data_IF_250900127187
#
_entry.id   IF_250900127187
#
_cell.length_a   1.000
_cell.length_b   1.000
_cell.length_c   1.000
_cell.angle_alpha   90.00
_cell.angle_beta   90.00
_cell.angle_gamma   90.00
#
_symmetry.space_group_name_H-M   'P 1'
#
loop_
_entity.id
_entity.type
_entity.pdbx_description
1 polymer ?
#
# COMPACT_ATOMS: atom_id res chain seq x y z
N UNK A 1 -33.86 -13.56 -10.85
CA UNK A 1 -33.74 -13.78 -9.27
C UNK A 1 -32.22 -14.07 -9.71
N UNK A 2 -31.12 -12.79 -9.90
CA UNK A 2 -29.97 -12.86 -9.68
C UNK A 2 -29.55 -12.94 -8.18
N UNK A 3 -29.17 -14.27 -8.29
CA UNK A 3 -28.17 -14.37 -6.14
C UNK A 3 -27.09 -13.86 -6.15
N UNK A 4 -26.92 -12.82 -5.24
CA UNK A 4 -26.33 -12.15 -5.27
C UNK A 4 -24.93 -12.85 -4.65
N UNK A 5 -24.15 -12.77 -5.53
CA UNK A 5 -23.06 -13.99 -5.34
C UNK A 5 -22.08 -12.97 -4.38
N UNK A 6 -22.44 -13.47 -3.18
CA UNK A 6 -21.31 -13.23 -1.94
C UNK A 6 -20.08 -13.33 -2.17
N UNK A 7 -19.37 -12.37 -2.74
CA UNK A 7 -18.04 -12.15 -3.29
C UNK A 7 -17.17 -12.11 -2.04
N UNK A 8 -17.54 -13.28 -1.17
CA UNK A 8 -16.46 -13.81 -0.03
C UNK A 8 -15.26 -14.33 -0.52
N UNK A 9 -13.58 -13.51 -1.04
CA UNK A 9 -12.94 -13.82 -1.39
C UNK A 9 -13.00 -15.27 -0.61
N UNK A 10 -12.41 -15.88 -1.29
CA UNK A 10 -11.24 -17.49 -0.48
C UNK A 10 -10.65 -17.08 0.74
N UNK A 11 -11.20 -17.62 1.74
CA UNK A 11 -10.02 -17.74 2.95
C UNK A 11 -8.85 -17.58 2.83
N UNK A 12 -8.12 -18.05 1.79
CA UNK A 12 -6.36 -18.16 1.64
C UNK A 12 -6.29 -16.95 0.72
N UNK A 13 -6.63 -16.12 -0.07
CA UNK A 13 -6.28 -14.91 -1.01
C UNK A 13 -6.55 -14.29 0.36
N UNK A 14 -7.70 -14.05 1.35
CA UNK A 14 -8.07 -12.74 2.18
C UNK A 14 -6.55 -12.96 3.20
N UNK A 15 -6.06 -14.61 3.80
CA UNK A 15 -5.05 -14.67 4.73
C UNK A 15 -3.78 -13.96 4.13
N UNK A 16 -3.26 -14.08 2.00
CA UNK A 16 -2.53 -13.78 2.57
C UNK A 16 -2.50 -12.38 2.12
N UNK A 17 -3.56 -11.82 1.94
CA UNK A 17 -3.71 -10.31 2.25
C UNK A 17 -3.60 -9.44 3.28
N UNK A 18 -3.64 -10.35 3.89
CA UNK A 18 -3.37 -9.84 5.81
C UNK A 18 -2.27 -10.06 6.06
N UNK A 19 -1.40 -11.14 5.59
CA UNK A 19 -0.65 -11.36 6.26
C UNK A 19 0.36 -10.55 5.51
N UNK A 20 0.29 -9.89 4.24
CA UNK A 20 1.03 -9.08 3.16
C UNK A 20 0.79 -7.53 3.89
N UNK A 21 0.07 -7.20 4.13
CA UNK A 21 -0.89 -5.69 5.11
C UNK A 21 -0.63 -6.01 6.97
N UNK A 22 -0.01 -7.21 7.11
CA UNK A 22 0.58 -7.20 8.53
C UNK A 22 1.48 -6.01 8.58
N UNK A 23 2.91 -6.00 7.29
CA UNK A 23 3.65 -5.04 7.43
C UNK A 23 2.91 -3.47 7.77
N UNK A 24 3.39 -2.53 8.82
CA UNK A 24 3.35 -1.33 9.04
C UNK A 24 3.38 -0.03 7.70
N UNK A 25 4.51 -0.31 6.80
CA UNK A 25 4.89 0.10 5.86
C UNK A 25 3.54 -0.21 4.48
N UNK A 26 3.94 -1.21 4.50
CA UNK A 26 2.54 -1.30 3.40
C UNK A 26 1.19 -1.06 3.37
N UNK A 27 0.83 -0.61 4.69
CA UNK A 27 -0.83 -0.40 4.99
C UNK A 27 -0.21 1.23 5.01
N UNK A 28 0.67 2.09 4.81
CA UNK A 28 0.57 3.07 5.12
C UNK A 28 0.95 3.53 3.22
N UNK A 29 1.23 2.59 2.48
CA UNK A 29 1.51 2.73 1.26
C UNK A 29 -0.19 2.63 0.81
N UNK A 30 -0.19 1.96 0.90
CA UNK A 30 -2.67 1.56 0.66
C UNK A 30 -3.27 2.57 1.23
N UNK A 31 -2.94 3.22 2.10
CA UNK A 31 -3.39 4.18 2.50
C UNK A 31 -3.65 5.62 1.98
N UNK A 32 -2.02 5.73 1.58
CA UNK A 32 -1.79 7.40 0.47
C UNK A 32 -2.14 6.72 -1.27
N UNK A 33 -2.20 5.40 -1.45
CA UNK A 33 -2.79 5.33 -2.45
C UNK A 33 -4.16 5.30 -3.03
N UNK A 34 -4.73 4.77 -1.86
CA UNK A 34 -6.23 4.93 -1.41
C UNK A 34 -6.87 6.42 -1.37
N UNK A 35 -6.36 7.20 -0.93
CA UNK A 35 -6.61 8.50 -0.88
C UNK A 35 -6.91 9.15 -1.88
N UNK A 36 -5.83 9.41 -2.40
CA UNK A 36 -5.41 10.21 -3.77
C UNK A 36 -6.19 9.46 -4.94
N UNK A 37 -6.63 7.89 -5.01
CA UNK A 37 -6.95 6.79 -6.28
C UNK A 37 -6.36 7.49 -7.63
N UNK A 38 -5.33 8.05 -7.84
CA UNK A 38 -4.41 8.07 -8.72
C UNK A 38 -3.11 7.63 -8.72
N UNK A 39 -2.43 7.59 -10.21
CA UNK A 39 -1.01 7.18 -9.81
C UNK A 39 0.29 8.27 -9.69
N UNK A 40 1.67 7.56 -8.84
CA UNK A 40 1.99 8.65 -8.51
C UNK A 40 3.16 8.09 -9.26
N UNK A 41 4.41 9.30 -8.91
CA UNK A 41 5.86 8.47 -8.74
C UNK A 41 6.44 7.63 -7.33
N UNK A 42 7.00 6.84 -8.04
CA UNK A 42 7.95 6.23 -6.84
C UNK A 42 8.63 6.76 -5.65
N UNK A 43 9.67 8.19 -6.08
CA UNK A 43 9.76 8.73 -4.95
C UNK A 43 8.99 9.70 -4.13
N UNK A 44 7.95 9.98 -4.79
CA UNK A 44 6.97 11.06 -4.21
C UNK A 44 6.56 10.22 -3.41
N UNK A 45 6.16 8.96 -3.05
CA UNK A 45 5.78 7.69 -2.10
C UNK A 45 6.28 7.17 -1.14
N UNK A 46 7.85 7.53 -1.72
CA UNK A 46 8.81 7.31 -0.96
C UNK A 46 9.22 8.49 0.36
N UNK A 47 8.51 9.83 -0.24
CA UNK A 47 9.16 10.54 0.57
C UNK A 47 7.98 10.55 1.94
N UNK A 48 6.45 10.47 1.51
CA UNK A 48 5.39 10.37 2.30
C UNK A 48 5.65 8.50 3.24
N UNK A 49 5.67 8.21 3.12
CA UNK A 49 6.42 6.82 4.05
C UNK A 49 7.25 6.84 5.00
N UNK A 50 8.13 7.45 4.20
CA UNK A 50 9.38 8.11 4.62
C UNK A 50 9.05 9.41 6.11
N UNK A 51 8.38 9.95 5.83
CA UNK A 51 7.28 11.07 6.63
C UNK A 51 6.83 10.81 7.58
N UNK A 52 6.32 9.58 7.13
CA UNK A 52 5.03 8.79 8.13
C UNK A 52 6.13 7.81 9.03
N UNK A 53 7.00 6.95 8.89
CA UNK A 53 7.70 6.05 9.41
C UNK A 53 8.14 6.70 10.34
N UNK A 54 8.99 8.25 10.38
CA UNK A 54 9.54 9.13 10.70
C UNK A 54 8.87 9.94 11.74
N UNK A 55 7.52 10.35 11.74
CA UNK A 55 6.86 10.87 12.40
C UNK A 55 7.02 12.51 12.32
N UNK A 56 7.70 13.14 10.82
CA UNK A 56 8.78 14.09 10.68
C UNK A 56 8.18 14.89 9.44
N UNK A 57 7.61 16.13 9.15
CA UNK A 57 6.88 16.58 7.90
C UNK A 57 8.22 16.34 6.86
N UNK A 58 7.40 16.29 5.81
CA UNK A 58 8.02 16.07 4.28
C UNK A 58 9.63 17.28 4.14
N UNK A 59 9.41 18.35 4.70
CA UNK A 59 10.11 19.61 4.13
C UNK A 59 10.88 19.46 5.65
N UNK A 60 11.27 18.49 6.34
CA UNK A 60 12.28 18.72 7.68
C UNK A 60 12.93 16.71 7.64
N UNK A 61 12.52 16.34 5.95
CA UNK A 61 12.79 14.82 5.63
C UNK A 61 14.19 15.31 4.86
N UNK A 62 15.76 14.51 5.13
CA UNK A 62 16.98 14.36 4.60
C UNK A 62 16.55 13.29 3.21
N UNK A 63 16.86 13.82 2.31
CA UNK A 63 16.80 13.61 1.08
C UNK A 63 17.69 11.38 1.08
N UNK A 64 18.30 11.78 1.86
CA UNK A 64 18.96 9.95 2.01
C UNK A 64 17.72 9.27 2.74
N UNK A 65 17.09 9.68 3.39
CA UNK A 65 15.76 8.91 4.01
C UNK A 65 14.95 8.39 2.41
N UNK A 66 14.72 9.42 2.17
CA UNK A 66 13.83 9.26 0.94
C UNK A 66 14.17 8.35 -0.09
N UNK A 67 15.88 8.55 -0.70
CA UNK A 67 16.15 7.31 -1.49
C UNK A 67 16.65 6.14 -0.89
N UNK A 68 16.47 6.33 0.34
CA UNK A 68 16.34 4.86 0.88
C UNK A 68 15.22 4.36 1.05
N UNK A 69 14.19 4.58 1.66
CA UNK A 69 12.83 4.32 1.30
C UNK A 69 12.30 3.73 -0.10
N UNK A 70 12.95 4.64 -1.36
CA UNK A 70 12.73 4.62 -2.97
C UNK A 70 13.29 3.54 -2.78
N UNK A 71 14.37 3.01 -2.90
CA UNK A 71 15.54 1.55 -3.10
C UNK A 71 14.46 0.28 -2.41
N UNK A 72 13.78 0.58 -0.85
CA UNK A 72 13.05 -0.26 -0.16
C UNK A 72 11.59 -0.69 -0.78
N UNK A 73 10.87 0.77 -1.29
CA UNK A 73 9.46 0.23 -2.22
C UNK A 73 10.47 -0.62 -3.32
N UNK A 74 11.12 -0.07 -4.19
CA UNK A 74 11.31 -0.76 -5.45
C UNK A 74 11.39 -1.86 -5.43
N UNK A 75 12.09 -2.64 -4.25
CA UNK A 75 13.04 -4.03 -4.26
C UNK A 75 11.94 -4.77 -3.36
N UNK A 76 10.98 -4.43 -2.44
CA UNK A 76 10.50 -5.15 -1.34
C UNK A 76 8.65 -4.46 -1.52
N UNK A 77 8.78 -3.89 -1.49
CA UNK A 77 7.15 -3.74 -1.08
C UNK A 77 6.44 -3.56 -2.29
N UNK A 78 6.72 -2.55 -3.06
CA UNK A 78 5.79 -2.84 -4.69
C UNK A 78 5.87 -3.71 -5.23
N UNK A 79 7.04 -4.54 -5.31
CA UNK A 79 6.57 -5.99 -6.13
C UNK A 79 5.70 -6.80 -5.64
N UNK A 80 5.85 -6.77 -4.02
CA UNK A 80 4.78 -7.61 -3.40
C UNK A 80 3.44 -7.67 -3.11
N UNK A 81 3.36 -5.86 -3.68
CA UNK A 81 1.72 -5.40 -3.79
C UNK A 81 1.18 -5.69 -4.82
N UNK A 82 2.08 -5.30 -5.79
CA UNK A 82 1.99 -5.46 -7.32
C UNK A 82 1.42 -7.11 -7.57
N UNK A 83 2.40 -7.85 -7.50
CA UNK A 83 1.86 -9.79 -7.33
C UNK A 83 0.69 -9.78 -6.74
N UNK A 84 -0.20 -9.22 -5.94
CA UNK A 84 -0.91 -9.24 -4.98
C UNK A 84 -2.58 -8.46 -5.91
N UNK A 85 -2.00 -7.99 -7.17
CA UNK A 85 -3.12 -6.86 -7.45
C UNK A 85 -3.44 -5.85 -6.87
N UNK A 86 -2.76 -5.62 -5.48
CA UNK A 86 -3.12 -4.33 -4.64
C UNK A 86 -2.64 -3.04 -5.01
N UNK A 87 -1.50 -2.99 -5.94
CA UNK A 87 -1.05 -1.55 -6.82
C UNK A 87 -0.86 -2.18 -7.92
N UNK A 88 -0.87 -1.73 -9.01
CA UNK A 88 0.09 -1.70 -10.34
C UNK A 88 1.73 -1.29 -10.52
N UNK A 89 2.42 -1.73 -10.37
CA UNK A 89 3.95 -1.41 -9.93
C UNK A 89 4.51 -1.35 -11.35
N UNK A 90 4.91 0.11 -11.91
CA UNK A 90 5.84 0.11 -12.96
C UNK A 90 6.81 0.59 -12.99
N UNK A 91 7.96 -0.63 -12.97
CA UNK A 91 9.58 -0.41 -12.68
C UNK A 91 10.22 0.55 -13.64
N UNK A 92 9.61 0.57 -15.15
CA UNK A 92 10.41 1.68 -16.04
C UNK A 92 10.21 2.69 -15.98
N UNK A 93 8.60 2.96 -15.47
CA UNK A 93 8.01 4.59 -15.64
C UNK A 93 8.38 4.81 -14.11
N UNK A 94 9.21 4.33 -13.01
CA UNK A 94 9.13 4.51 -11.91
C UNK A 94 7.45 5.27 -11.08
N UNK A 95 6.74 4.34 -12.00
CA UNK A 95 5.14 4.57 -11.19
C UNK A 95 4.53 3.44 -10.85
N UNK A 96 3.58 4.23 -10.22
CA UNK A 96 2.38 3.18 -9.31
C UNK A 96 1.35 3.52 -9.31
N UNK A 97 0.13 2.82 -9.44
CA UNK A 97 -1.30 3.05 -9.46
C UNK A 97 -2.19 2.02 -8.14
N UNK A 98 -3.44 2.65 -8.13
CA UNK A 98 -4.18 1.31 -7.44
C UNK A 98 -4.15 0.60 -8.31
N UNK A 99 -4.71 -0.95 -7.33
CA UNK A 99 -4.51 -2.28 -8.82
C UNK A 99 -5.88 -2.11 -8.64
N UNK A 100 -6.67 -3.62 -9.03
CA UNK A 100 -7.43 -3.91 -8.57
C UNK A 100 -8.16 -4.41 -6.91
N UNK A 101 -7.35 -4.52 -6.96
CA UNK A 101 -7.50 -5.30 -5.43
C UNK A 101 -6.92 -4.33 -4.11
N UNK A 102 -7.38 -3.07 -4.50
CA UNK A 102 -6.45 -1.72 -3.94
C UNK A 102 -7.93 -1.37 -2.96
N UNK A 103 -9.21 -1.69 -3.19
CA UNK A 103 -10.42 -1.31 -2.58
C UNK A 103 -10.48 -2.28 -1.35
N UNK A 104 -10.26 -3.63 -1.67
CA UNK A 104 -10.36 -4.96 -0.60
C UNK A 104 -9.13 -4.27 0.33
N UNK A 105 -8.01 -3.78 -0.27
CA UNK A 105 -6.93 -3.86 0.70
C UNK A 105 -6.92 -2.61 1.71
N UNK A 106 -7.32 -1.21 1.21
CA UNK A 106 -8.00 -0.24 2.12
C UNK A 106 -8.98 -1.11 3.27
N UNK A 107 -9.78 -1.39 2.97
CA UNK A 107 -11.19 -1.96 3.96
C UNK A 107 -10.09 -2.63 4.78
N UNK A 108 -9.28 -3.87 4.36
CA UNK A 108 -8.94 -4.77 5.67
C UNK A 108 -8.14 -3.55 6.27
N UNK A 109 -7.01 -2.79 5.98
CA UNK A 109 -6.17 -1.71 6.92
C UNK A 109 -7.10 -0.84 7.53
N UNK A 110 -8.21 -0.34 6.89
CA UNK A 110 -9.60 0.04 8.04
C UNK A 110 -9.89 -1.01 8.98
N UNK A 111 -10.23 -1.92 9.14
CA UNK A 111 -10.70 -2.98 9.84
C UNK A 111 -9.15 -3.56 11.22
N UNK A 112 -8.33 -3.30 10.36
CA UNK A 112 -6.90 -3.85 11.22
C UNK A 112 -6.68 -2.40 12.02
N UNK A 113 -6.63 -1.29 12.15
CA UNK A 113 -6.75 -0.08 12.51
C UNK A 113 -7.54 0.15 13.34
N UNK A 114 -9.23 -0.25 13.22
CA UNK A 114 -10.14 -0.67 14.43
C UNK A 114 -10.23 -1.39 15.70
N UNK A 115 -9.66 -2.53 14.80
CA UNK A 115 -9.21 -3.49 16.02
C UNK A 115 -8.39 -3.68 16.95
N UNK A 116 -7.33 -2.45 16.51
CA UNK A 116 -5.85 -2.35 17.69
C UNK A 116 -6.49 -1.36 18.86
N UNK A 117 -7.63 -0.59 18.34
CA UNK A 117 -8.26 0.37 19.32
C UNK A 117 -9.10 -0.17 20.43
N UNK A 118 -8.76 -1.57 20.99
CA UNK A 118 -9.60 -2.13 22.02
C UNK A 118 -8.39 -2.42 22.90
#
# INVERSE_FOLDING_TARGET
MAVTENRTLPSEVLDEHLALLANDQRRAIVEILAEENRSHQVRLLAGWTAAEERGVPLDALPEEAVERMEVKLHHVHLPKLDEAGIVEYDAEENRVAPGAEMATARRLVESLRSARRN
#
